data_IF_298487821369
#
_entry.id   IF_298487821369
#
_cell.length_a   1.000
_cell.length_b   1.000
_cell.length_c   1.000
_cell.angle_alpha   90.00
_cell.angle_beta   90.00
_cell.angle_gamma   90.00
#
_symmetry.space_group_name_H-M   'P 1'
#
loop_
_entity.id
_entity.type
_entity.pdbx_description
1 polymer ?
#
# COMPACT_ATOMS: atom_id res chain seq x y z
N UNK A 1 16.14 -8.85 -26.26
CA UNK A 1 14.82 -8.92 -25.41
C UNK A 1 14.75 -8.82 -23.98
N UNK A 2 14.06 -8.02 -23.52
CA UNK A 2 13.90 -8.19 -22.14
C UNK A 2 12.98 -9.27 -21.33
N UNK A 3 13.90 -10.51 -20.22
CA UNK A 3 12.76 -11.12 -19.91
C UNK A 3 12.01 -10.71 -18.34
N UNK A 4 10.87 -11.47 -18.37
CA UNK A 4 9.91 -11.01 -17.46
C UNK A 4 9.41 -12.17 -17.14
N UNK A 5 9.33 -12.40 -15.76
CA UNK A 5 8.90 -13.54 -15.49
C UNK A 5 7.48 -13.54 -14.24
N UNK A 6 6.70 -14.08 -14.43
CA UNK A 6 5.42 -14.20 -13.57
C UNK A 6 4.98 -14.81 -12.45
N UNK A 7 5.40 -14.56 -11.02
CA UNK A 7 5.42 -15.76 -10.15
C UNK A 7 3.85 -15.87 -9.54
N UNK A 8 2.96 -15.36 -10.27
CA UNK A 8 1.14 -15.32 -10.21
C UNK A 8 0.55 -15.09 -11.15
N UNK A 9 -0.75 -15.17 -11.06
CA UNK A 9 -1.40 -15.37 -12.30
C UNK A 9 -1.41 -13.24 -12.09
N UNK A 10 -1.28 -12.45 -13.08
CA UNK A 10 -0.99 -11.10 -13.62
C UNK A 10 -2.24 -10.58 -14.74
N UNK A 11 -3.03 -9.57 -14.20
CA UNK A 11 -4.02 -9.17 -14.63
C UNK A 11 -3.18 -8.85 -16.32
N UNK A 12 -4.18 -9.48 -17.68
CA UNK A 12 -3.63 -9.32 -18.66
C UNK A 12 -3.88 -7.80 -19.42
N UNK A 13 -4.26 -6.92 -18.95
CA UNK A 13 -4.36 -5.43 -19.03
C UNK A 13 -2.94 -5.05 -18.78
N UNK A 14 -2.40 -5.36 -17.74
CA UNK A 14 -1.18 -5.12 -17.44
C UNK A 14 0.09 -5.51 -18.35
N UNK A 15 -0.18 -6.61 -18.87
CA UNK A 15 0.95 -7.16 -19.52
C UNK A 15 0.90 -6.97 -20.55
N UNK A 16 0.00 -6.51 -20.74
CA UNK A 16 -0.41 -5.94 -22.60
C UNK A 16 0.35 -4.18 -22.65
N UNK A 17 0.79 -4.03 -22.13
CA UNK A 17 1.41 -2.20 -21.78
C UNK A 17 2.86 -2.68 -22.12
N UNK A 18 3.39 -4.01 -22.02
CA UNK A 18 4.97 -4.69 -22.54
C UNK A 18 4.86 -4.31 -23.94
N UNK A 19 6.04 -3.86 -24.45
CA UNK A 19 6.10 -3.77 -25.78
C UNK A 19 6.75 -5.37 -26.38
N UNK A 20 7.05 -5.21 -27.79
CA UNK A 20 7.45 -6.87 -28.15
C UNK A 20 9.13 -6.96 -27.95
N UNK A 21 9.48 -5.71 -27.13
CA UNK A 21 10.85 -6.14 -26.57
C UNK A 21 11.44 -6.96 -25.33
N UNK A 22 9.64 -7.14 -24.50
CA UNK A 22 9.35 -7.98 -23.49
C UNK A 22 9.14 -9.79 -23.47
N UNK A 23 9.69 -10.43 -23.30
CA UNK A 23 9.33 -11.70 -23.09
C UNK A 23 8.34 -11.74 -21.43
N UNK A 24 7.18 -11.86 -21.61
CA UNK A 24 6.78 -12.41 -20.56
C UNK A 24 6.46 -13.83 -20.13
N UNK A 25 7.23 -14.84 -21.09
CA UNK A 25 7.13 -16.08 -20.41
C UNK A 25 8.59 -17.14 -19.95
N UNK A 26 9.05 -16.23 -20.06
CA UNK A 26 10.57 -16.86 -19.38
C UNK A 26 10.68 -17.53 -17.95
N UNK A 27 11.82 -17.97 -18.18
CA UNK A 27 12.12 -18.72 -16.53
C UNK A 27 12.26 -17.80 -15.49
N UNK A 28 12.04 -17.91 -14.21
CA UNK A 28 12.73 -17.21 -13.27
C UNK A 28 14.32 -16.90 -13.13
N UNK A 29 15.02 -18.18 -13.44
CA UNK A 29 16.65 -18.07 -13.21
C UNK A 29 17.01 -17.40 -14.47
N UNK A 30 16.38 -16.95 -15.54
CA UNK A 30 16.18 -15.71 -16.57
C UNK A 30 16.14 -15.09 -16.52
N UNK A 31 15.42 -14.34 -15.53
CA UNK A 31 14.26 -12.84 -15.65
C UNK A 31 15.60 -11.80 -15.52
N UNK A 32 15.14 -10.63 -15.81
CA UNK A 32 15.43 -9.47 -15.67
C UNK A 32 14.43 -8.74 -14.72
N UNK A 33 13.20 -8.71 -15.03
CA UNK A 33 11.95 -8.70 -14.14
C UNK A 33 11.23 -9.31 -13.50
N UNK A 34 10.68 -9.16 -12.31
CA UNK A 34 9.60 -10.52 -11.93
C UNK A 34 8.24 -9.45 -11.43
N UNK A 35 7.35 -9.67 -11.79
CA UNK A 35 5.85 -9.34 -11.51
C UNK A 35 5.34 -10.62 -10.20
N UNK A 36 5.60 -10.20 -8.90
CA UNK A 36 4.59 -11.24 -8.30
C UNK A 36 3.23 -10.47 -7.40
N UNK A 37 2.46 -11.30 -7.00
CA UNK A 37 1.50 -10.89 -6.02
C UNK A 37 1.30 -11.48 -5.04
N UNK A 38 0.83 -12.43 -4.58
CA UNK A 38 1.05 -13.52 -3.35
C UNK A 38 2.64 -14.46 -3.03
N UNK A 39 2.73 -15.04 -4.34
CA UNK A 39 4.33 -16.12 -3.85
C UNK A 39 4.92 -15.76 -3.03
N UNK A 40 5.53 -16.59 -1.99
CA UNK A 40 6.85 -15.78 -1.05
C UNK A 40 7.97 -16.08 -1.63
N UNK A 41 9.00 -14.98 -2.11
CA UNK A 41 9.73 -15.13 -2.54
C UNK A 41 11.30 -15.46 -1.51
N UNK A 42 11.10 -15.38 -0.08
CA UNK A 42 11.80 -15.00 0.90
C UNK A 42 13.39 -16.65 0.89
N UNK A 43 12.47 -17.99 0.43
CA UNK A 43 12.87 -19.24 0.11
C UNK A 43 13.50 -19.14 -1.48
N UNK A 44 13.40 -18.46 -2.29
CA UNK A 44 13.92 -18.02 -3.75
C UNK A 44 15.50 -17.64 -3.38
N UNK A 45 16.52 -18.63 -5.04
CA UNK A 45 17.38 -17.66 -5.11
C UNK A 45 17.33 -16.91 -6.10
N UNK A 46 17.52 -15.38 -6.01
CA UNK A 46 17.49 -14.54 -7.14
C UNK A 46 18.85 -14.52 -7.63
N UNK A 47 18.80 -14.16 -9.16
CA UNK A 47 19.41 -14.41 -10.07
C UNK A 47 20.37 -12.80 -10.27
N UNK A 48 21.53 -13.15 -10.69
CA UNK A 48 22.56 -11.50 -11.11
C UNK A 48 21.92 -10.99 -11.89
N UNK A 49 20.86 -11.71 -13.09
CA UNK A 49 20.69 -11.10 -14.18
C UNK A 49 19.21 -9.89 -13.62
N UNK A 50 18.39 -10.39 -12.51
CA UNK A 50 17.48 -9.88 -11.88
C UNK A 50 17.67 -8.30 -11.57
N UNK A 51 17.07 -7.06 -12.02
CA UNK A 51 17.30 -5.85 -11.75
C UNK A 51 15.96 -5.39 -10.96
N UNK A 52 14.85 -5.85 -11.32
CA UNK A 52 13.37 -5.22 -10.34
C UNK A 52 12.71 -6.52 -10.26
N UNK A 53 11.61 -6.27 -8.91
CA UNK A 53 10.80 -6.83 -8.77
C UNK A 53 9.32 -6.10 -8.14
N UNK A 54 8.33 -6.12 -8.89
CA UNK A 54 7.30 -5.48 -8.97
C UNK A 54 6.20 -6.13 -8.49
N UNK A 55 5.47 -5.75 -7.17
CA UNK A 55 4.30 -6.52 -6.59
C UNK A 55 2.97 -5.59 -7.09
N UNK A 56 2.31 -6.30 -7.76
CA UNK A 56 1.10 -6.19 -7.95
C UNK A 56 0.18 -6.05 -6.50
N UNK A 57 0.40 -5.06 -5.76
CA UNK A 57 -0.51 -4.72 -4.57
C UNK A 57 0.52 -3.59 -3.74
N UNK A 58 0.28 -3.17 -2.48
CA UNK A 58 0.38 -2.64 -1.69
C UNK A 58 1.29 -3.19 -0.21
N UNK A 59 1.24 -4.40 0.04
CA UNK A 59 2.01 -4.51 0.92
C UNK A 59 2.96 -5.46 0.19
N UNK A 60 4.25 -5.46 0.81
CA UNK A 60 5.56 -6.42 0.31
C UNK A 60 6.18 -7.50 0.85
N UNK A 61 5.77 -8.02 2.36
CA UNK A 61 6.12 -8.84 3.05
C UNK A 61 6.31 -10.22 2.44
N UNK A 62 5.75 -10.59 1.44
CA UNK A 62 6.44 -11.86 0.92
C UNK A 62 7.64 -11.44 -0.09
N UNK A 63 8.69 -10.63 0.04
CA UNK A 63 9.36 -10.46 -1.07
C UNK A 63 10.53 -10.02 0.32
N UNK A 64 12.23 -10.69 -0.04
CA UNK A 64 13.06 -10.20 0.87
C UNK A 64 14.02 -9.14 0.85
N UNK A 65 13.35 -8.09 1.50
CA UNK A 65 13.79 -6.43 0.93
C UNK A 65 14.97 -6.40 1.24
N UNK A 66 16.10 -6.75 2.46
CA UNK A 66 16.95 -6.25 2.55
C UNK A 66 17.93 -7.25 1.57
N UNK A 67 17.63 -8.53 1.47
CA UNK A 67 18.56 -8.89 0.71
C UNK A 67 18.57 -8.38 -0.85
N UNK A 68 17.26 -8.37 -1.64
CA UNK A 68 16.63 -7.36 -2.87
C UNK A 68 18.42 -6.05 -2.83
N UNK A 69 17.89 -5.24 -1.70
CA UNK A 69 18.85 -4.06 -1.39
C UNK A 69 20.16 -4.27 -1.72
N UNK A 70 20.84 -5.15 -0.82
CA UNK A 70 22.24 -5.83 -0.99
C UNK A 70 22.96 -6.15 -2.23
N UNK A 71 21.66 -6.51 -2.87
CA UNK A 71 22.34 -7.15 -4.56
C UNK A 71 21.83 -5.79 -5.40
N UNK A 72 21.19 -5.01 -5.64
CA UNK A 72 20.98 -3.89 -6.36
C UNK A 72 19.21 -4.31 -7.34
N UNK A 73 18.72 -4.82 -6.41
CA UNK A 73 17.53 -5.38 -6.75
C UNK A 73 16.82 -4.46 -6.21
N UNK A 74 15.92 -3.45 -7.35
CA UNK A 74 14.72 -2.17 -7.04
C UNK A 74 13.49 -3.06 -6.48
N UNK A 75 13.38 -3.29 -5.28
CA UNK A 75 11.53 -3.46 -5.40
C UNK A 75 10.70 -2.42 -5.38
N UNK A 76 9.31 -2.45 -6.12
CA UNK A 76 8.36 -1.58 -6.19
C UNK A 76 7.55 -2.52 -5.55
N UNK A 77 6.18 -1.49 -5.30
CA UNK A 77 4.68 -2.20 -4.75
C UNK A 77 3.93 -0.36 -5.65
N UNK A 78 2.55 -1.19 -5.28
CA UNK A 78 1.54 -0.94 -6.18
C UNK A 78 0.67 0.65 -5.25
N UNK A 79 1.07 1.73 -4.74
CA UNK A 79 0.41 2.14 -3.77
C UNK A 79 -0.54 2.99 -4.08
N UNK A 80 -1.72 2.93 -3.67
CA UNK A 80 -3.34 3.54 -3.78
C UNK A 80 -4.01 2.69 -5.20
N UNK A 81 -3.32 1.83 -5.46
CA UNK A 81 -3.72 1.45 -6.71
C UNK A 81 -4.88 0.28 -6.17
N UNK A 82 -5.05 -0.15 -5.51
CA UNK A 82 -6.27 -0.60 -4.62
C UNK A 82 -7.55 0.43 -3.94
N UNK A 83 -6.94 1.56 -3.54
CA UNK A 83 -7.40 2.35 -2.32
C UNK A 83 -9.16 2.66 -2.60
N UNK A 84 -10.01 2.52 -4.48
CA UNK A 84 -11.45 2.74 -4.24
C UNK A 84 -11.83 1.47 -4.09
N UNK A 85 -11.19 0.20 -3.82
CA UNK A 85 -11.83 -1.07 -3.40
C UNK A 85 -12.11 -0.92 -1.94
N UNK A 86 -10.58 -0.75 -1.06
CA UNK A 86 -10.80 -0.81 0.10
C UNK A 86 -11.76 0.39 0.55
N UNK A 87 -11.97 1.10 -0.04
CA UNK A 87 -12.98 2.54 0.39
C UNK A 87 -14.25 1.87 0.21
N UNK A 88 -14.74 1.09 -0.89
CA UNK A 88 -16.03 0.00 -0.95
C UNK A 88 -16.00 -0.40 0.41
N UNK A 89 -15.24 -1.26 0.52
CA UNK A 89 -15.31 -2.21 2.03
C UNK A 89 -15.47 -1.27 3.24
N UNK A 90 -14.73 0.07 3.25
CA UNK A 90 -15.02 0.66 4.58
C UNK A 90 -16.15 1.18 4.74
N UNK A 91 -16.53 1.86 3.55
CA UNK A 91 -18.31 2.28 3.26
C UNK A 91 -19.61 0.95 3.47
N UNK A 92 -19.15 0.04 2.93
CA UNK A 92 -20.16 -1.38 3.62
C UNK A 92 -19.88 -1.69 4.48
N UNK A 93 -18.89 -1.34 5.79
CA UNK A 93 -18.04 -1.46 7.01
C UNK A 93 -18.99 -0.75 8.11
N UNK A 94 -19.60 0.26 7.94
CA UNK A 94 -19.69 1.65 8.22
C UNK A 94 -21.23 0.86 8.10
N UNK A 95 -21.98 0.48 7.41
CA UNK A 95 -23.57 0.07 6.92
C UNK A 95 -23.78 -1.34 7.18
N UNK A 96 -23.06 -2.11 7.47
CA UNK A 96 -23.06 -3.32 8.24
C UNK A 96 -23.25 -2.99 9.88
N UNK A 97 -22.43 -1.98 10.34
CA UNK A 97 -22.23 -2.06 11.42
C UNK A 97 -23.06 -1.16 12.21
N UNK A 98 -23.88 -0.31 11.50
CA UNK A 98 -25.18 0.56 11.62
C UNK A 98 -26.37 0.03 12.35
N UNK A 99 -26.82 -1.41 11.03
CA UNK A 99 -27.65 -1.96 11.41
C UNK A 99 -27.48 -3.61 11.31
N UNK A 100 -28.01 -4.71 11.81
CA UNK A 100 -27.53 -6.04 11.83
C UNK A 100 -28.29 -6.76 10.69
N UNK A 101 -27.89 -5.91 9.27
CA UNK A 101 -28.08 -6.75 7.94
C UNK A 101 -27.71 -8.44 8.05
N UNK A 102 -26.73 -8.62 8.86
CA UNK A 102 -25.97 -10.23 8.34
C UNK A 102 -26.83 -11.06 9.70
N UNK A 103 -27.42 -10.15 10.50
CA UNK A 103 -28.04 -11.36 11.43
C UNK A 103 -29.88 -11.59 11.12
N UNK A 104 -29.91 -10.08 10.06
CA UNK A 104 -31.18 -10.17 9.47
C UNK A 104 -31.16 -10.70 8.62
N UNK A 105 -30.51 -11.20 7.33
CA UNK A 105 -29.98 -11.82 5.82
C UNK A 105 -29.90 -13.54 6.86
N UNK A 106 -29.54 -13.80 7.52
CA UNK A 106 -29.20 -15.09 8.24
C UNK A 106 -30.83 -15.59 9.23
N UNK A 107 -31.56 -14.75 9.77
CA UNK A 107 -32.46 -15.32 10.16
C UNK A 107 -33.74 -15.11 9.04
N UNK A 108 -33.53 -14.61 7.97
CA UNK A 108 -34.84 -14.72 7.00
C UNK A 108 -34.19 -16.21 6.40
N UNK A 109 -32.70 -16.68 5.93
CA UNK A 109 -32.62 -18.19 5.48
C UNK A 109 -32.78 -19.19 6.38
N UNK A 110 -32.64 -19.03 7.71
CA UNK A 110 -33.22 -19.56 8.37
C UNK A 110 -34.72 -20.26 8.66
N UNK A 111 -35.40 -19.31 8.06
CA UNK A 111 -36.67 -19.59 8.48
C UNK A 111 -37.62 -19.69 7.18
N UNK A 112 -36.52 -19.95 6.03
CA UNK A 112 -37.13 -19.87 4.37
C UNK A 112 -38.87 -20.73 4.25
N UNK A 113 -38.67 -22.22 5.17
CA UNK A 113 -39.68 -23.07 5.07
C UNK A 113 -40.88 -22.29 5.69
N UNK A 114 -41.17 -21.44 6.38
CA UNK A 114 -42.04 -20.85 7.33
C UNK A 114 -43.32 -20.06 5.71
N UNK A 115 -44.24 -21.09 5.99
CA UNK A 115 -45.50 -20.47 5.03
C UNK A 115 -46.07 -18.74 5.41
N UNK A 116 -45.92 -18.60 6.62
CA UNK A 116 -46.11 -17.49 7.36
C UNK A 116 -44.86 -15.81 7.37
N UNK A 117 -43.92 -16.50 6.54
CA UNK A 117 -42.25 -15.89 7.03
C UNK A 117 -42.56 -14.03 6.57
N UNK A 118 -43.56 -13.73 5.80
CA UNK A 118 -43.85 -12.19 5.80
C UNK A 118 -44.46 -11.61 7.18
N UNK A 119 -45.45 -12.07 7.78
CA UNK A 119 -45.87 -11.93 8.92
C UNK A 119 -44.61 -12.13 10.27
N UNK A 120 -44.40 -13.04 10.07
CA UNK A 120 -42.85 -13.26 11.05
C UNK A 120 -41.55 -12.41 11.15
N UNK A 121 -41.45 -11.80 9.92
CA UNK A 121 -40.66 -10.64 9.64
C UNK A 121 -41.06 -9.41 10.23
N UNK A 122 -42.27 -8.97 10.02
CA UNK A 122 -42.91 -7.85 10.70
C UNK A 122 -42.48 -7.96 12.19
N UNK A 123 -42.68 -8.98 13.16
CA UNK A 123 -42.22 -8.85 14.73
C UNK A 123 -40.92 -9.09 14.77
N UNK A 124 -39.94 -10.00 14.01
CA UNK A 124 -38.38 -10.41 14.29
C UNK A 124 -37.66 -9.05 13.58
N UNK A 125 -38.11 -8.08 12.72
CA UNK A 125 -37.04 -7.03 12.57
C UNK A 125 -36.58 -6.22 13.68
N UNK A 126 -37.01 -5.79 14.69
CA UNK A 126 -36.70 -4.93 15.28
C UNK A 126 -35.36 -5.73 15.84
N UNK A 127 -35.06 -6.82 16.21
CA UNK A 127 -33.82 -7.51 16.91
C UNK A 127 -32.92 -6.74 15.81
N UNK A 128 -33.15 -6.50 14.56
CA UNK A 128 -31.94 -6.02 13.48
C UNK A 128 -32.00 -4.54 13.57
N UNK A 129 -33.25 -3.62 13.59
CA UNK A 129 -32.50 -2.37 13.11
C UNK A 129 -31.92 -1.66 14.24
N UNK A 130 -31.04 -0.51 13.76
CA UNK A 130 -30.08 0.28 14.26
C UNK A 130 -30.15 1.82 13.64
N UNK A 131 -29.51 2.41 13.51
CA UNK A 131 -29.00 3.83 13.49
C UNK A 131 -29.18 4.21 11.78
N UNK A 132 -29.13 5.67 11.54
CA UNK A 132 -28.60 6.07 10.30
C UNK A 132 -27.11 6.59 10.61
N UNK A 133 -26.43 6.62 9.52
CA UNK A 133 -24.75 6.98 9.25
C UNK A 133 -24.89 8.72 9.51
N UNK A 134 -26.16 8.86 8.63
CA UNK A 134 -25.88 10.83 8.60
C UNK A 134 -26.32 11.92 9.41
N UNK A 135 -25.08 12.51 9.99
CA UNK A 135 -25.32 13.65 10.91
C UNK A 135 -24.27 12.80 11.46
N UNK A 136 -23.99 11.57 11.67
CA UNK A 136 -22.84 10.91 12.54
C UNK A 136 -21.09 11.37 12.37
N UNK A 137 -20.55 11.63 13.71
CA UNK A 137 -18.91 12.52 13.45
C UNK A 137 -18.41 10.53 13.06
N UNK A 138 -17.64 10.64 11.73
CA UNK A 138 -16.57 9.83 11.73
C UNK A 138 -15.04 10.29 11.87
N UNK A 139 -14.34 9.72 12.44
CA UNK A 139 -12.93 9.96 12.67
C UNK A 139 -11.95 8.83 11.81
N UNK A 140 -11.28 9.28 10.95
CA UNK A 140 -10.41 9.12 9.72
C UNK A 140 -8.93 9.27 10.12
N UNK A 141 -8.33 8.62 10.66
CA UNK A 141 -7.29 8.00 11.08
C UNK A 141 -5.94 7.38 9.76
N UNK A 142 -5.22 8.21 9.38
CA UNK A 142 -4.24 8.37 7.96
C UNK A 142 -5.58 8.63 6.81
N UNK A 143 -4.48 10.06 6.46
CA UNK A 143 -5.45 10.35 5.11
C UNK A 143 -4.67 10.20 3.75
N UNK A 144 -3.90 9.38 3.71
CA UNK A 144 -3.57 8.83 2.50
C UNK A 144 -4.10 8.58 1.24
N UNK A 145 -3.78 7.34 0.15
CA UNK A 145 -4.61 7.27 -0.57
C UNK A 145 -6.06 6.79 -0.54
N UNK A 146 -6.04 5.75 0.73
CA UNK A 146 -7.39 5.26 0.81
C UNK A 146 -8.14 6.41 2.10
N UNK A 147 -7.43 6.47 2.92
CA UNK A 147 -8.19 7.59 4.21
C UNK A 147 -9.06 8.94 3.25
N UNK A 148 -8.23 9.60 2.40
CA UNK A 148 -9.04 10.48 1.70
C UNK A 148 -9.98 10.17 0.71
N UNK A 149 -10.07 9.25 0.31
CA UNK A 149 -11.23 8.75 -0.37
C UNK A 149 -13.02 8.39 0.60
N UNK A 150 -12.36 7.72 1.41
CA UNK A 150 -13.20 7.13 2.94
C UNK A 150 -13.76 8.87 3.07
N UNK A 151 -13.28 9.04 3.76
CA UNK A 151 -13.22 11.05 4.02
C UNK A 151 -14.23 11.81 3.38
N UNK A 152 -13.92 11.72 1.76
CA UNK A 152 -14.58 12.59 1.20
C UNK A 152 -16.15 11.82 0.50
N UNK A 153 -16.44 10.58 0.49
CA UNK A 153 -17.43 9.24 0.83
C UNK A 153 -18.08 9.43 1.83
N UNK A 154 -17.39 9.32 2.93
CA UNK A 154 -18.34 9.65 3.87
C UNK A 154 -19.06 10.94 4.03
N UNK A 155 -18.40 12.03 3.36
CA UNK A 155 -19.06 13.88 3.35
C UNK A 155 -20.51 13.71 2.90
N UNK A 156 -20.07 12.57 1.24
CA UNK A 156 -21.23 12.66 0.71
C UNK A 156 -22.64 11.95 0.72
N UNK A 157 -21.91 10.92 1.95
CA UNK A 157 -23.33 9.92 2.65
C UNK A 157 -23.56 10.98 3.74
N UNK A 158 -23.37 12.39 4.44
CA UNK A 158 -23.75 13.15 5.12
C UNK A 158 -23.75 12.97 6.53
N UNK A 159 -22.08 12.38 6.53
CA UNK A 159 -22.02 12.32 7.70
C UNK A 159 -20.42 13.35 8.06
N UNK A 160 -20.69 14.00 9.23
CA UNK A 160 -19.16 14.67 9.80
C UNK A 160 -18.17 14.47 9.70
N UNK A 161 -16.90 14.88 9.16
CA UNK A 161 -15.55 14.04 9.02
C UNK A 161 -14.52 14.77 9.66
N UNK A 162 -13.66 14.06 10.56
CA UNK A 162 -13.25 14.61 11.43
C UNK A 162 -11.44 13.60 10.77
N UNK A 163 -10.51 14.12 10.27
CA UNK A 163 -9.25 13.71 9.79
C UNK A 163 -7.81 13.81 10.45
N UNK A 164 -7.41 12.98 10.56
CA UNK A 164 -5.75 13.26 11.55
C UNK A 164 -5.03 12.18 10.41
N UNK A 165 -4.11 12.99 10.67
CA UNK A 165 -2.87 12.68 9.71
C UNK A 165 -1.67 13.41 10.08
N UNK A 166 -0.59 13.28 10.35
CA UNK A 166 0.93 13.77 10.60
C UNK A 166 1.57 14.44 9.24
N UNK A 167 1.22 13.55 8.28
CA UNK A 167 2.22 13.12 7.68
C UNK A 167 1.94 13.93 6.08
N UNK A 168 0.52 14.21 6.52
CA UNK A 168 -0.62 13.80 4.99
C UNK A 168 0.41 14.92 4.23
N UNK A 169 0.27 14.33 2.78
CA UNK A 169 1.00 14.80 1.35
C UNK A 169 0.04 16.14 0.90
N UNK A 170 1.06 17.16 0.53
CA UNK A 170 0.16 18.01 -0.31
C UNK A 170 -0.78 17.35 -1.38
N UNK A 171 -0.62 16.83 -1.99
CA UNK A 171 -1.11 15.91 -3.26
C UNK A 171 -2.31 15.70 -2.34
N UNK A 172 -2.38 14.88 -1.18
CA UNK A 172 -3.48 14.32 -0.55
C UNK A 172 -4.70 15.36 0.29
N UNK A 173 -3.66 16.59 0.54
CA UNK A 173 -4.50 17.72 1.15
C UNK A 173 -4.94 18.39 0.16
N UNK A 174 -4.73 18.53 -0.97
CA UNK A 174 -5.95 18.96 -2.28
C UNK A 174 -6.63 18.26 -2.90
N UNK A 175 -6.78 16.74 -2.51
CA UNK A 175 -8.00 15.92 -2.78
C UNK A 175 -9.16 15.67 -1.81
N UNK A 176 -8.52 16.21 -0.49
CA UNK A 176 -9.25 16.29 0.45
C UNK A 176 -10.66 17.22 -0.01
N UNK A 177 -11.94 17.17 0.71
CA UNK A 177 -13.12 18.24 0.78
C UNK A 177 -12.76 19.02 1.69
N UNK A 178 -12.83 20.59 1.37
CA UNK A 178 -12.74 21.42 2.37
C UNK A 178 -13.76 21.38 3.60
N UNK A 179 -14.97 20.61 3.68
CA UNK A 179 -15.69 20.14 4.81
C UNK A 179 -14.83 19.14 5.78
N UNK A 180 -13.74 18.56 5.56
CA UNK A 180 -13.41 17.16 6.35
C UNK A 180 -12.27 18.41 7.55
N UNK A 181 -12.91 17.84 8.67
CA UNK A 181 -12.06 18.59 10.28
C UNK A 181 -11.09 18.43 10.24
N UNK A 182 -9.61 19.36 10.44
CA UNK A 182 -8.50 18.56 10.51
C UNK A 182 -8.68 18.87 11.88
N UNK A 183 -7.47 17.11 12.50
CA UNK A 183 -7.59 17.18 13.80
C UNK A 183 -6.18 17.17 14.49
N UNK A 184 -5.08 17.88 14.86
CA UNK A 184 -4.22 17.61 15.33
C UNK A 184 -3.99 16.77 16.20
N UNK A 185 -4.43 16.12 17.25
CA UNK A 185 -4.28 14.99 18.40
C UNK A 185 -5.37 14.15 18.53
N UNK A 186 -5.18 12.80 17.61
CA UNK A 186 -5.75 11.42 17.59
C UNK A 186 -6.65 11.66 18.78
N UNK A 187 -6.45 12.11 19.89
CA UNK A 187 -7.24 11.84 20.76
C UNK A 187 -8.50 12.13 20.93
N UNK A 188 -8.57 13.42 20.25
CA UNK A 188 -9.99 14.16 20.15
C UNK A 188 -10.42 13.53 19.23
N UNK A 189 -10.02 12.84 18.06
CA UNK A 189 -10.91 11.75 17.65
C UNK A 189 -11.69 10.64 18.10
N UNK A 190 -10.44 10.46 19.28
CA UNK A 190 -11.29 8.94 20.29
C UNK A 190 -12.77 9.61 20.77
N UNK A 191 -12.22 10.83 21.68
CA UNK A 191 -13.44 11.67 22.22
C UNK A 191 -14.59 11.78 21.45
N UNK A 192 -14.49 12.23 20.52
CA UNK A 192 -15.56 12.70 19.39
C UNK A 192 -16.45 12.39 18.37
N UNK A 193 -15.91 10.76 18.05
CA UNK A 193 -15.94 10.06 16.80
C UNK A 193 -17.46 9.19 17.53
N UNK A 194 -18.36 9.27 16.48
CA UNK A 194 -19.12 7.58 16.71
C UNK A 194 -18.29 6.91 16.34
N UNK A 195 -17.59 6.82 14.54
CA UNK A 195 -16.83 6.15 14.05
C UNK A 195 -15.75 6.05 13.86
N UNK A 196 -15.07 5.39 13.92
CA UNK A 196 -13.53 5.29 13.94
C UNK A 196 -12.93 4.52 12.41
N UNK A 197 -12.21 5.25 11.70
CA UNK A 197 -11.64 4.12 10.11
C UNK A 197 -10.27 4.17 10.78
N UNK A 198 -9.33 3.37 10.65
CA UNK A 198 -7.70 3.45 10.81
C UNK A 198 -7.59 2.96 9.04
N UNK A 199 -6.43 4.12 8.82
CA UNK A 199 -5.74 3.62 7.16
C UNK A 199 -4.30 3.99 6.84
N UNK A 200 -3.56 3.49 8.49
CA UNK A 200 -2.41 4.08 8.54
C UNK A 200 -1.31 2.79 8.43
N UNK A 201 0.14 2.72 7.51
CA UNK A 201 0.74 1.20 7.55
C UNK A 201 0.94 1.08 8.78
N UNK A 202 1.11 -0.45 9.22
CA UNK A 202 1.65 -1.09 9.82
C UNK A 202 3.26 -0.60 10.32
N UNK A 203 3.89 0.08 11.06
CA UNK A 203 5.09 0.86 11.81
C UNK A 203 4.91 0.16 13.60
N UNK A 204 6.27 0.64 14.03
CA UNK A 204 6.66 0.41 15.74
C UNK A 204 5.81 1.50 16.31
N UNK A 205 5.85 2.96 15.33
CA UNK A 205 4.78 3.58 16.01
C UNK A 205 3.24 3.47 15.70
N UNK A 206 2.54 2.57 14.80
CA UNK A 206 1.47 2.67 14.83
C UNK A 206 0.93 1.65 15.63
N UNK A 207 1.77 0.44 15.62
CA UNK A 207 1.31 -0.81 16.54
C UNK A 207 0.54 -0.76 17.94
N UNK A 208 -0.46 -1.19 17.97
CA UNK A 208 -1.45 -1.35 19.05
C UNK A 208 -1.69 0.30 19.21
N UNK A 209 -1.73 0.98 18.47
CA UNK A 209 -2.40 2.54 18.57
C UNK A 209 -3.89 2.60 19.22
N UNK A 210 -4.58 1.93 18.72
CA UNK A 210 -5.86 1.85 19.42
C UNK A 210 -5.87 0.77 20.38
N UNK A 211 -5.72 0.84 21.79
CA UNK A 211 -5.34 0.28 22.91
C UNK A 211 -6.08 0.76 24.04
N UNK A 212 -6.29 0.02 25.18
CA UNK A 212 -6.82 0.62 26.39
C UNK A 212 -7.25 1.94 26.52
N UNK A 213 -6.14 2.78 26.39
CA UNK A 213 -6.29 4.22 26.82
C UNK A 213 -7.02 4.40 25.84
N UNK A 214 -6.81 4.57 24.62
CA UNK A 214 -7.49 5.15 23.36
C UNK A 214 -9.19 4.78 23.74
N UNK A 215 -9.32 3.73 24.12
CA UNK A 215 -11.11 2.91 24.17
C UNK A 215 -11.41 3.66 25.36
N UNK A 216 -10.73 3.59 26.66
CA UNK A 216 -11.24 4.57 27.62
C UNK A 216 -11.45 6.16 27.36
N UNK A 217 -10.78 6.37 25.90
CA UNK A 217 -11.22 7.81 25.89
C UNK A 217 -12.62 7.70 24.48
N UNK A 218 -12.98 6.59 24.07
CA UNK A 218 -13.94 6.92 23.44
C UNK A 218 -15.20 6.72 24.06
N UNK A 219 -16.16 7.70 23.46
CA UNK A 219 -17.61 7.28 23.88
C UNK A 219 -18.17 5.91 23.68
N UNK A 220 -19.65 5.58 24.95
CA UNK A 220 -19.90 4.05 24.46
C UNK A 220 -20.96 4.03 23.44
N UNK A 221 -20.72 3.11 22.84
CA UNK A 221 -21.48 2.70 21.75
C UNK A 221 -20.55 3.05 20.10
N UNK A 222 -19.77 3.44 20.87
CA UNK A 222 -18.69 3.70 19.47
C UNK A 222 -18.13 2.51 18.14
N UNK A 223 -18.09 2.50 16.98
CA UNK A 223 -17.44 1.39 16.14
C UNK A 223 -16.02 1.67 15.25
N UNK A 224 -15.72 1.05 15.57
CA UNK A 224 -14.34 0.57 14.75
C UNK A 224 -14.03 -0.01 14.08
N UNK A 225 -13.31 0.48 12.47
CA UNK A 225 -13.28 0.20 11.46
C UNK A 225 -11.84 -0.48 11.24
N UNK A 226 -11.44 -1.54 10.77
CA UNK A 226 -10.26 -1.66 10.46
C UNK A 226 -10.23 -2.29 8.97
N UNK A 227 -10.12 -1.84 7.88
CA UNK A 227 -9.43 -2.43 6.83
C UNK A 227 -7.96 -2.31 6.16
N UNK A 228 -6.63 -2.14 7.63
CA UNK A 228 -5.40 -1.38 7.07
C UNK A 228 -4.84 -2.89 7.32
N UNK A 229 -4.86 -3.06 8.45
CA UNK A 229 -3.79 -4.20 9.08
C UNK A 229 -4.13 -4.59 10.67
N UNK A 230 -4.17 -5.90 10.32
CA UNK A 230 -5.04 -6.10 12.59
C UNK A 230 -3.55 -5.55 13.66
N UNK A 231 -2.79 -5.70 13.97
CA UNK A 231 -1.48 -4.97 14.84
C UNK A 231 -1.78 -3.62 14.45
N UNK A 232 -3.04 -2.88 14.43
CA UNK A 232 -2.86 -1.44 14.42
C UNK A 232 -3.65 -1.47 15.92
N UNK A 233 -4.95 -2.11 16.41
CA UNK A 233 -5.63 -2.67 17.53
C UNK A 233 -5.29 -3.80 18.08
N UNK A 234 -5.61 -2.47 19.39
CA UNK A 234 -5.02 -4.10 20.55
C UNK A 234 -6.29 -5.19 20.59
N UNK A 235 -5.63 -6.45 20.28
CA UNK A 235 -6.76 -7.66 20.55
C UNK A 235 -7.30 -8.16 21.56
N UNK A 236 -6.73 -7.52 22.50
CA UNK A 236 -7.09 -8.18 24.09
C UNK A 236 -8.26 -7.04 24.54
N UNK A 237 -8.00 -5.61 24.47
CA UNK A 237 -8.57 -4.52 24.78
C UNK A 237 -9.51 -3.99 23.72
N UNK A 238 -9.95 -4.60 22.58
CA UNK A 238 -10.79 -4.43 21.99
C UNK A 238 -11.89 -5.60 21.90
N UNK A 239 -11.82 -6.65 22.50
CA UNK A 239 -12.45 -7.68 23.43
C UNK A 239 -13.08 -7.09 24.19
N UNK A 240 -12.14 -6.62 25.53
CA UNK A 240 -12.70 -5.84 26.55
C UNK A 240 -13.99 -4.61 26.36
N UNK A 241 -13.45 -4.05 25.40
CA UNK A 241 -14.66 -2.74 24.62
C UNK A 241 -15.47 -2.97 24.43
N UNK A 242 -15.67 -4.29 23.61
CA UNK A 242 -16.90 -4.81 23.27
C UNK A 242 -17.83 -5.39 24.34
N UNK A 243 -17.02 -6.64 25.11
CA UNK A 243 -17.71 -6.60 26.42
C UNK A 243 -18.44 -5.43 27.29
N UNK A 244 -17.95 -4.41 27.75
CA UNK A 244 -18.41 -3.05 28.33
C UNK A 244 -19.29 -2.64 27.63
N UNK A 245 -19.24 -2.64 26.19
CA UNK A 245 -20.19 -1.59 25.13
C UNK A 245 -19.71 -0.23 25.09
N UNK A 246 -18.48 -0.30 25.44
CA UNK A 246 -17.66 1.31 24.99
C UNK A 246 -17.71 1.50 23.70
N UNK A 247 -17.33 -0.08 22.38
CA UNK A 247 -17.62 -0.63 21.62
C UNK A 247 -18.55 -1.04 21.30
N UNK A 248 -19.63 -0.66 20.13
CA UNK A 248 -20.61 -1.57 20.08
C UNK A 248 -19.89 -2.39 18.61
N UNK A 249 -19.39 -2.41 17.75
CA UNK A 249 -18.94 -2.42 16.76
C UNK A 249 -17.31 -2.89 16.39
N UNK A 250 -16.99 -3.82 15.99
CA UNK A 250 -15.47 -3.61 15.46
C UNK A 250 -15.61 -4.68 14.12
N UNK A 251 -15.33 -3.80 13.12
CA UNK A 251 -15.50 -4.53 12.10
C UNK A 251 -14.08 -4.50 11.06
N UNK A 252 -13.52 -5.49 11.12
CA UNK A 252 -12.16 -6.04 11.05
C UNK A 252 -12.12 -6.99 9.44
N UNK A 253 -11.13 -6.41 8.60
CA UNK A 253 -10.91 -7.27 7.14
C UNK A 253 -9.52 -8.31 7.61
N UNK A 254 -9.34 -8.10 8.77
CA UNK A 254 -8.11 -9.50 8.96
C UNK A 254 -8.72 -9.94 9.84
N UNK A 255 -8.86 -11.48 9.64
CA UNK A 255 -9.45 -12.62 10.28
C UNK A 255 -8.50 -13.53 10.97
N UNK A 256 -8.38 -13.45 12.31
CA UNK A 256 -7.87 -14.41 12.77
C UNK A 256 -8.46 -15.30 14.33
N UNK A 257 -7.68 -16.17 14.62
CA UNK A 257 -8.74 -17.43 15.70
C UNK A 257 -10.06 -16.61 16.82
N UNK A 258 -9.40 -15.55 17.32
CA UNK A 258 -9.83 -14.71 18.85
C UNK A 258 -10.45 -13.35 17.66
N UNK A 259 -10.38 -12.73 17.08
CA UNK A 259 -11.02 -12.08 16.77
C UNK A 259 -12.51 -12.65 15.78
N UNK A 260 -12.55 -13.50 15.32
CA UNK A 260 -13.58 -14.52 14.70
C UNK A 260 -14.81 -15.10 15.54
N UNK A 261 -14.24 -15.14 17.32
CA UNK A 261 -14.98 -15.91 17.80
C UNK A 261 -15.62 -14.63 18.91
N UNK A 262 -15.15 -13.30 18.50
CA UNK A 262 -15.71 -12.08 19.64
C UNK A 262 -16.76 -12.02 18.91
N UNK A 263 -17.87 -12.09 20.13
CA UNK A 263 -19.03 -11.00 19.98
C UNK A 263 -19.04 -9.63 19.93
N UNK A 264 -19.82 -8.84 19.14
CA UNK A 264 -20.09 -7.66 18.23
C UNK A 264 -19.31 -7.68 17.30
N UNK A 265 -17.94 -8.26 16.74
CA UNK A 265 -16.97 -8.12 16.00
C UNK A 265 -17.33 -8.71 14.48
N UNK A 266 -17.43 -7.88 13.39
CA UNK A 266 -17.50 -8.45 11.98
C UNK A 266 -16.73 -8.35 11.36
N UNK A 267 -15.96 -9.31 11.31
CA UNK A 267 -14.90 -10.18 10.55
C UNK A 267 -15.34 -10.70 9.27
N UNK A 268 -14.38 -9.94 8.18
CA UNK A 268 -14.11 -10.17 6.67
C UNK A 268 -12.99 -11.12 6.52
N UNK A 269 -13.27 -11.35 5.49
CA UNK A 269 -11.66 -12.78 5.10
C UNK A 269 -11.17 -11.85 4.18
N UNK A 270 -10.38 -10.87 4.66
CA UNK A 270 -9.25 -9.50 3.70
C UNK A 270 -9.97 -9.16 2.23
N UNK A 271 -10.78 -9.35 1.98
CA UNK A 271 -11.56 -8.41 0.49
C UNK A 271 -11.12 -6.97 0.45
N UNK A 272 -10.99 -5.99 1.05
CA UNK A 272 -10.66 -4.74 1.17
C UNK A 272 -10.03 -4.28 -0.22
N UNK A 273 -9.35 -5.44 -1.16
CA UNK A 273 -8.20 -5.37 -2.73
C UNK A 273 -8.86 -6.21 -3.35
N UNK A 274 -9.50 -7.08 -3.26
CA UNK A 274 -10.33 -8.35 -4.36
C UNK A 274 -11.43 -7.97 -5.11
N UNK A 275 -10.96 -6.90 -5.83
CA UNK A 275 -12.38 -7.03 -7.04
C UNK A 275 -11.37 -6.74 -7.91
N UNK A 276 -12.09 -7.27 -9.33
CA UNK A 276 -11.32 -7.23 -10.54
C UNK A 276 -10.72 -6.14 -10.98
N UNK A 277 -11.05 -4.52 -10.63
CA UNK A 277 -10.63 -3.15 -10.84
C UNK A 277 -9.41 -3.04 -10.09
N UNK A 278 -9.25 -3.33 -9.11
CA UNK A 278 -8.54 -3.40 -8.02
C UNK A 278 -6.84 -4.27 -8.13
N UNK A 279 -7.38 -5.36 -8.78
CA UNK A 279 -6.29 -5.99 -9.46
C UNK A 279 -5.69 -5.60 -11.31
N UNK A 280 -7.03 -5.19 -11.81
CA UNK A 280 -6.36 -4.62 -13.10
C UNK A 280 -5.33 -3.34 -12.78
N UNK A 281 -5.64 -2.57 -11.73
CA UNK A 281 -5.06 -1.12 -11.56
C UNK A 281 -3.39 -1.28 -10.84
N UNK A 282 -3.66 -2.68 -9.92
CA UNK A 282 -2.49 -2.90 -9.33
C UNK A 282 -1.39 -3.47 -10.70
N UNK A 283 -1.94 -4.37 -11.13
CA UNK A 283 -0.74 -4.72 -12.63
C UNK A 283 -0.63 -3.70 -13.41
N UNK A 284 -1.66 -2.89 -13.96
CA UNK A 284 -0.99 -1.42 -14.88
C UNK A 284 -0.11 -0.98 -14.17
N UNK A 285 -0.42 -0.30 -13.09
CA UNK A 285 1.00 0.01 -12.12
C UNK A 285 2.09 -0.47 -11.72
N UNK A 286 1.80 -1.57 -11.43
CA UNK A 286 3.57 -2.67 -12.01
C UNK A 286 4.25 -2.89 -13.04
N UNK A 287 3.46 -2.39 -13.91
CA UNK A 287 4.52 -3.12 -15.44
C UNK A 287 4.99 -1.69 -15.60
N UNK A 288 3.66 -0.39 -15.43
CA UNK A 288 4.54 0.91 -15.78
C UNK A 288 5.71 1.09 -14.91
N UNK A 289 6.09 0.95 -13.31
CA UNK A 289 6.92 1.06 -13.02
C UNK A 289 8.03 0.41 -13.17
N UNK A 290 8.03 -0.67 -13.27
CA UNK A 290 9.11 -1.75 -14.40
C UNK A 290 9.40 -1.26 -15.46
N UNK A 291 9.27 -0.91 -16.22
CA UNK A 291 9.11 0.22 -17.46
C UNK A 291 9.46 0.85 -17.47
N UNK A 292 9.35 1.74 -16.71
CA UNK A 292 10.17 3.23 -16.38
C UNK A 292 11.11 2.76 -15.34
N UNK A 293 11.39 2.04 -15.11
CA UNK A 293 12.88 1.67 -14.26
C UNK A 293 13.86 1.13 -15.06
N UNK A 294 13.25 0.07 -16.25
CA UNK A 294 14.21 -0.97 -17.01
C UNK A 294 14.55 0.48 -18.13
N UNK A 295 13.51 0.92 -19.33
CA UNK A 295 13.79 1.92 -19.81
C UNK A 295 14.47 3.15 -19.75
N UNK A 296 14.26 3.54 -18.52
CA UNK A 296 14.58 4.58 -18.10
C UNK A 296 15.43 5.15 -17.19
N UNK A 297 15.68 4.19 -16.24
CA UNK A 297 16.35 4.03 -14.86
C UNK A 297 15.92 4.79 -13.91
N UNK A 298 14.29 5.28 -14.11
CA UNK A 298 13.79 5.61 -12.73
C UNK A 298 13.24 4.77 -11.31
N UNK A 299 13.23 5.65 -10.56
CA UNK A 299 12.35 4.72 -9.26
C UNK A 299 11.62 5.86 -8.62
N UNK A 300 10.41 5.03 -8.98
CA UNK A 300 8.68 5.83 -8.21
C UNK A 300 8.55 4.67 -7.40
N UNK A 301 7.91 4.54 -6.24
CA UNK A 301 7.67 3.80 -5.41
C UNK A 301 7.88 2.52 -4.78
N UNK A 302 9.20 2.77 -5.22
CA UNK A 302 10.36 1.84 -4.73
C UNK A 302 10.15 1.67 -3.06
N UNK A 303 9.91 0.32 -2.72
CA UNK A 303 9.95 -0.15 -1.00
C UNK A 303 11.61 -0.51 -0.30
N UNK A 304 12.31 -0.45 -1.24
CA UNK A 304 13.93 -0.69 -0.79
C UNK A 304 15.10 0.31 -1.12
N UNK A 305 14.70 0.66 -2.15
CA UNK A 305 15.36 2.34 -2.65
C UNK A 305 14.89 3.26 -2.26
N UNK A 306 15.60 5.07 -2.74
CA UNK A 306 14.97 6.09 -2.58
C UNK A 306 13.73 6.55 -4.23
N UNK A 307 12.99 6.71 -3.87
CA UNK A 307 12.09 7.57 -5.57
C UNK A 307 13.60 8.38 -5.84
N UNK A 308 14.23 8.51 -7.50
CA UNK A 308 14.92 8.98 -7.86
C UNK A 308 14.46 9.60 -9.31
N UNK A 309 13.89 9.95 -10.06
CA UNK A 309 13.29 10.60 -11.31
C UNK A 309 13.76 11.82 -12.02
N UNK A 310 14.06 11.02 -13.11
CA UNK A 310 14.52 12.38 -13.95
C UNK A 310 14.28 12.61 -15.47
N UNK A 311 12.69 11.90 -15.50
CA UNK A 311 12.37 11.48 -16.47
C UNK A 311 12.79 10.82 -17.91
N UNK A 312 12.84 10.88 -18.83
CA UNK A 312 13.21 10.27 -19.81
C UNK A 312 14.46 10.83 -20.48
N UNK A 313 15.62 10.41 -20.92
CA UNK A 313 17.03 10.54 -21.13
C UNK A 313 16.91 11.44 -22.13
N UNK A 314 16.97 12.73 -22.48
CA UNK A 314 17.09 13.76 -23.80
C UNK A 314 18.82 13.50 -23.87
N UNK A 315 19.46 12.96 -23.60
CA UNK A 315 20.99 12.95 -23.86
C UNK A 315 21.46 12.42 -24.25
N UNK A 316 22.74 11.86 -24.53
CA UNK A 316 23.39 10.58 -25.58
C UNK A 316 23.64 9.43 -24.62
N UNK A 317 23.59 9.23 -23.14
CA UNK A 317 23.71 8.29 -22.32
C UNK A 317 23.20 8.95 -20.90
N UNK A 318 22.53 7.42 -20.51
CA UNK A 318 22.49 7.19 -18.68
C UNK A 318 22.90 6.36 -18.33
N UNK A 319 23.36 6.71 -17.21
CA UNK A 319 24.45 5.86 -16.42
C UNK A 319 22.98 5.97 -14.89
N UNK A 320 23.07 4.35 -14.29
CA UNK A 320 22.30 4.27 -12.76
C UNK A 320 22.99 3.90 -12.01
N UNK A 321 23.10 4.07 -10.69
CA UNK A 321 23.98 3.53 -9.71
C UNK A 321 23.15 3.24 -8.64
N UNK A 322 23.19 2.05 -8.42
CA UNK A 322 23.18 1.65 -6.84
C UNK A 322 24.09 1.51 -5.95
N UNK A 323 23.68 2.00 -5.14
CA UNK A 323 25.10 2.23 -3.89
C UNK A 323 24.72 2.42 -2.18
N UNK A 324 25.78 2.09 -1.57
CA UNK A 324 25.57 2.17 0.17
C UNK A 324 25.55 3.75 -0.05
N UNK A 325 24.66 4.42 1.08
CA UNK A 325 24.95 5.56 1.27
C UNK A 325 25.79 5.88 2.42
N UNK A 326 27.29 5.85 2.13
CA UNK A 326 28.63 5.84 2.77
C UNK A 326 28.97 7.48 2.04
N UNK A 327 30.06 8.42 2.82
CA UNK A 327 30.72 8.88 2.53
C UNK A 327 31.69 8.62 1.17
N UNK A 328 31.86 9.78 0.09
CA UNK A 328 32.90 9.31 -0.97
C UNK A 328 32.33 9.22 -2.26
N UNK A 329 31.43 8.19 -2.07
CA UNK A 329 31.21 7.32 -3.26
C UNK A 329 30.59 8.69 -4.48
N UNK A 330 29.44 9.54 -3.88
CA UNK A 330 29.23 10.01 -5.38
C UNK A 330 30.81 10.72 -5.97
N UNK A 331 31.51 11.12 -5.20
CA UNK A 331 33.01 11.91 -4.99
C UNK A 331 33.88 11.25 -6.29
N UNK A 332 33.91 9.76 -5.81
CA UNK A 332 34.52 8.92 -6.53
C UNK A 332 33.85 8.36 -7.92
N UNK A 333 32.33 8.09 -8.15
CA UNK A 333 31.56 8.37 -9.18
C UNK A 333 32.00 9.39 -10.15
N UNK A 334 31.85 10.32 -10.08
CA UNK A 334 32.00 11.72 -10.68
C UNK A 334 33.54 11.90 -11.08
N UNK A 335 34.30 11.45 -10.24
CA UNK A 335 35.78 11.66 -10.39
C UNK A 335 35.96 10.57 -11.85
N UNK A 336 35.70 9.66 -11.33
CA UNK A 336 35.44 8.31 -12.85
C UNK A 336 35.29 8.91 -14.10
N UNK A 337 33.92 9.22 -14.44
CA UNK A 337 33.53 9.73 -15.24
C UNK A 337 34.58 11.15 -16.07
N UNK A 338 34.58 12.16 -14.87
CA UNK A 338 35.21 13.61 -15.45
C UNK A 338 36.74 13.09 -15.69
N UNK A 339 37.94 12.15 -14.98
CA UNK A 339 38.68 11.37 -15.70
C UNK A 339 38.96 10.70 -17.03
N UNK A 340 37.19 10.04 -17.38
CA UNK A 340 36.96 9.71 -18.39
C UNK A 340 36.77 10.92 -20.02
N UNK A 341 36.60 12.38 -19.08
CA UNK A 341 36.22 13.55 -19.90
C UNK A 341 35.01 13.21 -20.73
N UNK A 342 33.99 12.69 -19.96
CA UNK A 342 32.76 12.41 -19.81
C UNK A 342 32.01 13.71 -19.09
N UNK A 343 31.04 14.57 -20.10
CA UNK A 343 30.38 15.72 -19.03
C UNK A 343 29.74 15.06 -18.60
N UNK A 344 28.79 15.26 -17.06
CA UNK A 344 27.34 15.11 -16.73
C UNK A 344 26.37 16.23 -17.02
N UNK A 345 25.69 16.00 -17.48
CA UNK A 345 24.73 17.35 -18.26
C UNK A 345 23.32 17.08 -16.81
N UNK A 346 22.98 16.55 -16.16
CA UNK A 346 22.00 16.59 -14.85
C UNK A 346 22.62 15.01 -14.37
N UNK A 347 22.59 15.21 -12.41
CA UNK A 347 22.50 14.18 -11.81
C UNK A 347 21.42 14.47 -10.79
N UNK A 348 20.74 13.31 -10.04
CA UNK A 348 20.34 13.37 -9.45
C UNK A 348 20.71 12.07 -8.23
N UNK A 349 21.00 12.71 -6.60
CA UNK A 349 21.33 11.16 -5.59
C UNK A 349 20.26 11.70 -4.73
N UNK A 350 19.99 9.95 -4.19
CA UNK A 350 18.72 10.10 -3.23
C UNK A 350 19.21 8.96 -2.54
N UNK A 351 18.94 8.89 -1.25
CA UNK A 351 19.57 7.96 -0.31
C UNK A 351 17.69 7.76 0.14
N UNK A 352 18.11 5.90 1.36
CA UNK A 352 17.03 5.68 2.09
C UNK A 352 17.71 4.99 2.61
N UNK A 353 17.34 5.20 3.81
CA UNK A 353 18.34 4.18 4.79
C UNK A 353 19.73 4.11 4.00
N UNK A 354 20.23 2.97 4.85
CA UNK A 354 22.37 2.58 3.95
C UNK A 354 21.93 2.24 2.72
N UNK A 355 21.45 2.97 1.77
CA UNK A 355 20.73 2.72 0.43
C UNK A 355 20.72 3.67 -0.50
N UNK A 356 21.72 3.97 -1.51
CA UNK A 356 21.34 5.15 -2.28
C UNK A 356 21.63 4.84 -3.84
N UNK A 357 20.68 5.64 -4.18
CA UNK A 357 20.77 5.79 -6.20
C UNK A 357 21.33 6.97 -6.13
N UNK A 358 21.57 6.65 -7.67
CA UNK A 358 22.72 8.06 -8.45
C UNK A 358 22.11 7.60 -9.76
N UNK A 359 21.32 8.99 -10.12
CA UNK A 359 21.09 8.81 -11.62
C UNK A 359 21.67 9.92 -12.42
N UNK A 360 22.32 9.86 -13.85
CA UNK A 360 23.37 10.60 -14.07
C UNK A 360 23.46 10.58 -15.65
N UNK A 361 22.45 11.39 -16.02
CA UNK A 361 22.42 12.26 -18.03
C UNK A 361 24.16 12.41 -18.25
N UNK A 362 24.66 12.06 -19.35
CA UNK A 362 25.72 11.81 -20.18
C UNK A 362 25.57 12.51 -20.96
N UNK A 363 26.74 13.08 -21.73
CA UNK A 363 26.89 13.80 -22.89
C UNK A 363 27.37 13.02 -23.92
N UNK A 364 28.03 11.88 -23.75
CA UNK A 364 28.83 10.73 -24.36
C UNK A 364 28.02 9.13 -23.87
N UNK A 365 28.33 8.30 -25.21
CA UNK A 365 28.19 6.94 -24.78
C UNK A 365 28.82 6.42 -23.72
N UNK A 366 28.33 5.46 -22.40
CA UNK A 366 29.09 5.27 -21.34
C UNK A 366 29.98 3.86 -22.24
N UNK A 367 31.77 4.59 -22.18
CA UNK A 367 32.60 2.98 -22.40
C UNK A 367 32.48 2.24 -21.29
N UNK A 368 32.84 0.59 -21.90
CA UNK A 368 32.53 -0.29 -21.13
C UNK A 368 33.81 -0.47 -19.77
N UNK A 369 34.86 0.44 -20.02
CA UNK A 369 36.00 0.59 -18.97
C UNK A 369 35.19 1.52 -17.95
N UNK A 370 34.60 2.52 -18.30
CA UNK A 370 34.16 3.32 -17.36
C UNK A 370 32.92 2.66 -16.10
N UNK A 371 32.16 1.39 -16.81
CA UNK A 371 31.07 0.96 -16.50
C UNK A 371 32.35 0.10 -15.29
N UNK A 372 32.97 -0.74 -15.75
CA UNK A 372 33.96 -1.45 -14.79
C UNK A 372 34.61 -0.50 -13.84
N UNK A 373 35.12 0.81 -13.84
CA UNK A 373 35.34 1.20 -12.60
C UNK A 373 34.54 1.95 -12.02
N UNK A 374 33.48 1.86 -12.38
CA UNK A 374 32.50 2.74 -11.64
C UNK A 374 31.87 1.33 -10.84
N UNK A 375 32.13 0.10 -10.65
CA UNK A 375 31.18 -1.20 -10.86
C UNK A 375 32.58 -1.81 -9.60
N UNK A 376 33.47 -0.94 -9.76
CA UNK A 376 34.97 -1.42 -8.78
C UNK A 376 34.82 -0.47 -7.23
N UNK A 377 33.89 0.51 -7.34
CA UNK A 377 34.31 1.40 -6.74
C UNK A 377 33.31 0.95 -5.08
N UNK A 378 34.76 1.23 -4.08
CA UNK A 378 33.96 0.52 -2.99
C UNK A 378 32.28 1.17 -2.31
N UNK A 379 31.61 0.92 -2.12
CA UNK A 379 30.30 0.60 -1.77
C UNK A 379 29.28 0.84 -3.17
N UNK A 380 29.81 0.70 -4.29
CA UNK A 380 28.66 0.52 -5.42
C UNK A 380 28.19 -0.86 -5.37
N UNK A 381 27.15 -1.20 -5.61
CA UNK A 381 26.73 -2.44 -5.53
C UNK A 381 26.09 -3.16 -7.12
N UNK A 382 25.36 -1.76 -7.83
CA UNK A 382 25.04 -2.32 -9.72
C UNK A 382 25.12 -0.92 -10.14
N UNK A 383 25.59 -1.16 -11.44
CA UNK A 383 25.84 -0.13 -12.11
C UNK A 383 24.71 -0.67 -13.53
N UNK A 384 24.50 0.33 -14.08
CA UNK A 384 23.63 0.12 -15.68
C UNK A 384 23.52 1.50 -16.57
N UNK A 385 23.78 0.83 -17.68
CA UNK A 385 23.77 1.67 -18.27
C UNK A 385 22.78 1.61 -19.13
N UNK A 386 21.63 2.70 -19.56
CA UNK A 386 20.15 2.71 -19.80
C UNK A 386 20.58 3.26 -21.36
N UNK A 387 21.54 4.37 -21.37
CA UNK A 387 21.52 4.92 -22.91
C UNK A 387 23.07 5.17 -23.73
#
# INVERSE_FOLDING_TARGET
MINVNCLNNIAACGLKLFSDEYNTESSFEDAQAVLVRSAKMHDMELSDNLLAIARAGAGVNNIPLDKCAEEGIVVFNTPGANANAVKGQVIAAMLLASRDLIGGNKWVADNAEDPDIAKATEKAKKAFAGQEIKGKKLGVIGLGAIGQLVANAAIALGMEVYGYDPYVSVKAAWNLSSEVKYISDVKDIYKECNYITVHVPALDSTKGMINKEAFDLMQDGTVIINCARDVLVDEAAIGEALKSGRVKTYVSDFPNPTTAKMEGAIVLPHLGASTAEAEDNCAIMAVNELRNFIENGNIVNSVNYPNCDCGVCATKGRITVCHKNVPTVISKITTVLGAAGINISSMANQSRGDYAYSLLDIEASAPEAVVEELSAIEGVIKVRVIK
#
